data_IF_950627588755
#
_entry.id   IF_950627588755
#
_cell.length_a   1.000
_cell.length_b   1.000
_cell.length_c   1.000
_cell.angle_alpha   90.00
_cell.angle_beta   90.00
_cell.angle_gamma   90.00
#
_symmetry.space_group_name_H-M   'P 1'
#
loop_
_entity.id
_entity.type
_entity.pdbx_description
1 polymer ?
#
# COMPACT_ATOMS: atom_id res chain seq x y z
N UNK A 1 17.07 10.87 -32.79
CA UNK A 1 16.29 9.88 -32.21
C UNK A 1 16.40 9.25 -31.14
N UNK A 2 16.03 9.80 -30.09
CA UNK A 2 16.68 9.05 -29.07
C UNK A 2 16.12 7.22 -28.57
N UNK A 3 17.52 6.54 -28.21
CA UNK A 3 16.84 5.26 -28.59
C UNK A 3 16.31 4.46 -27.02
N UNK A 4 15.52 4.13 -27.36
CA UNK A 4 14.66 3.08 -26.06
C UNK A 4 15.64 2.33 -25.02
N UNK A 5 15.44 2.25 -23.62
CA UNK A 5 16.38 1.33 -22.89
C UNK A 5 16.11 -0.32 -23.05
N UNK A 6 15.02 0.05 -23.63
CA UNK A 6 15.09 -2.11 -24.34
C UNK A 6 15.56 -2.25 -25.07
N UNK A 7 16.34 -1.46 -25.74
CA UNK A 7 16.91 -1.52 -27.14
C UNK A 7 18.03 -1.34 -26.99
N UNK A 8 18.60 -1.39 -25.40
CA UNK A 8 20.03 -0.25 -25.26
C UNK A 8 20.25 0.99 -25.62
N UNK A 9 19.39 1.67 -25.56
CA UNK A 9 19.81 3.37 -24.70
C UNK A 9 19.72 3.31 -23.90
N UNK A 10 19.87 4.64 -23.20
CA UNK A 10 20.02 4.91 -21.21
C UNK A 10 18.67 4.63 -20.58
N UNK A 11 18.36 4.10 -19.73
CA UNK A 11 17.04 4.16 -18.76
C UNK A 11 16.87 5.35 -18.13
N UNK A 12 15.35 6.51 -18.31
CA UNK A 12 15.27 7.70 -17.38
C UNK A 12 15.62 7.11 -16.54
N UNK A 13 15.19 6.22 -15.87
CA UNK A 13 15.28 6.35 -14.22
C UNK A 13 16.78 4.74 -13.73
N UNK A 14 17.55 5.36 -13.45
CA UNK A 14 18.52 4.91 -12.93
C UNK A 14 18.31 3.90 -10.99
N UNK A 15 17.59 4.72 -10.55
CA UNK A 15 17.58 4.51 -8.70
C UNK A 15 16.40 3.12 -9.10
N UNK A 16 17.38 2.49 -7.87
CA UNK A 16 16.38 1.00 -7.62
C UNK A 16 14.84 1.51 -7.36
N UNK A 17 13.64 0.74 -7.35
CA UNK A 17 12.48 1.07 -6.87
C UNK A 17 12.38 1.13 -5.34
N UNK A 18 11.79 2.14 -5.00
CA UNK A 18 11.14 1.67 -3.14
C UNK A 18 10.97 0.55 -3.08
N UNK A 19 10.47 0.19 -1.78
CA UNK A 19 10.61 -1.18 -1.05
C UNK A 19 9.36 -0.88 -1.28
N UNK A 20 8.67 -2.00 -1.32
CA UNK A 20 7.19 -2.80 -1.54
C UNK A 20 6.99 -3.95 -0.41
N UNK A 21 5.57 -3.24 0.33
CA UNK A 21 5.01 -2.48 0.55
C UNK A 21 5.51 -1.11 1.04
N UNK A 22 4.63 -0.13 0.58
CA UNK A 22 5.23 0.76 1.20
C UNK A 22 4.20 1.32 2.33
N UNK A 23 4.23 1.00 3.84
CA UNK A 23 3.37 1.38 4.82
C UNK A 23 4.26 2.74 5.95
N UNK A 24 3.66 3.57 6.96
CA UNK A 24 3.84 3.49 7.45
C UNK A 24 3.08 3.51 8.88
N UNK A 25 3.32 4.07 10.18
CA UNK A 25 2.51 3.79 11.00
C UNK A 25 0.82 4.24 10.79
N UNK A 26 0.78 5.04 10.47
CA UNK A 26 -0.88 5.68 10.23
C UNK A 26 -1.69 4.39 9.36
N UNK A 27 -0.98 3.65 8.70
CA UNK A 27 -1.80 2.46 7.98
C UNK A 27 -1.60 1.20 9.22
N UNK A 28 -0.70 1.17 10.27
CA UNK A 28 -0.93 0.22 11.26
C UNK A 28 -2.08 0.95 12.33
N UNK A 29 -2.11 2.18 12.58
CA UNK A 29 -2.84 2.80 13.29
C UNK A 29 -4.63 2.36 12.66
N UNK A 30 -4.52 2.51 11.45
CA UNK A 30 -6.31 2.52 10.72
C UNK A 30 -6.52 1.09 10.59
N UNK A 31 -5.41 0.06 10.19
CA UNK A 31 -5.96 -1.42 9.96
C UNK A 31 -6.70 -1.76 11.65
N UNK A 32 -5.64 -0.90 12.92
CA UNK A 32 -5.89 -1.42 14.28
C UNK A 32 -6.95 -1.27 15.19
N UNK A 33 -7.66 0.08 14.44
CA UNK A 33 -8.59 0.90 15.31
C UNK A 33 -10.08 -0.28 13.95
N UNK A 34 -9.80 -0.50 13.16
CA UNK A 34 -10.65 -1.24 11.90
C UNK A 34 -11.26 -2.59 12.84
N UNK A 35 -10.12 -3.16 13.09
CA UNK A 35 -10.34 -4.66 13.96
C UNK A 35 -10.73 -4.65 14.71
N UNK A 36 -10.08 -3.60 16.05
CA UNK A 36 -10.69 -3.57 17.05
C UNK A 36 -12.10 -2.82 17.19
N UNK A 37 -12.52 -1.77 15.76
CA UNK A 37 -14.12 -1.43 16.07
C UNK A 37 -15.37 -2.67 15.63
N UNK A 38 -14.54 -4.00 15.83
CA UNK A 38 -15.28 -4.76 14.73
C UNK A 38 -16.18 -4.48 13.37
N UNK A 39 -15.89 -3.54 12.79
CA UNK A 39 -16.48 -2.92 11.75
C UNK A 39 -15.54 -3.20 10.30
N UNK A 40 -15.35 -4.33 9.87
CA UNK A 40 -14.75 -4.50 9.11
C UNK A 40 -15.59 -4.65 7.86
N UNK A 41 -16.32 -5.90 7.42
CA UNK A 41 -17.55 -5.41 6.90
C UNK A 41 -18.39 -4.56 6.46
N UNK A 42 -19.10 -4.43 5.24
CA UNK A 42 -19.93 -3.42 4.76
C UNK A 42 -21.47 -3.63 5.16
N UNK A 43 -21.50 -4.90 5.94
CA UNK A 43 -22.83 -4.95 6.54
C UNK A 43 -22.98 -4.32 8.05
N UNK A 44 -23.68 -3.43 8.60
CA UNK A 44 -23.72 -2.91 9.31
C UNK A 44 -24.12 -3.64 10.76
N UNK A 45 -23.09 -4.86 10.77
CA UNK A 45 -23.44 -5.66 12.23
C UNK A 45 -22.61 -5.11 13.13
N UNK A 46 -23.36 -4.28 14.52
CA UNK A 46 -23.01 -4.41 15.97
C UNK A 46 -23.05 -5.18 16.69
N UNK A 47 -21.85 -5.82 16.32
CA UNK A 47 -21.45 -7.04 17.18
C UNK A 47 -20.52 -6.47 18.38
N UNK A 48 -21.67 -6.64 19.28
CA UNK A 48 -21.41 -6.07 20.87
C UNK A 48 -19.94 -6.93 21.06
N UNK A 49 -18.91 -6.57 21.45
CA UNK A 49 -17.78 -7.31 22.19
C UNK A 49 -18.21 -7.49 23.49
N UNK A 50 -17.76 -8.60 23.93
CA UNK A 50 -18.19 -9.31 25.10
C UNK A 50 -17.45 -7.93 26.32
#
# INVERSE_FOLDING_TARGET
MEKLAVLGGDPIRVEKYPAWPIFDERDIEAVTRTVKSGRWGGGRSSVSQP
#
